data_IF_410419415236
#
_entry.id   IF_410419415236
#
_cell.length_a   1.000
_cell.length_b   1.000
_cell.length_c   1.000
_cell.angle_alpha   90.00
_cell.angle_beta   90.00
_cell.angle_gamma   90.00
#
_symmetry.space_group_name_H-M   'P 1'
#
loop_
_entity.id
_entity.type
_entity.pdbx_description
1 polymer ?
#
# COMPACT_ATOMS: atom_id res chain seq x y z
N UNK A 1 -17.57 -7.39 -16.88
CA UNK A 1 -16.08 -8.33 -15.89
C UNK A 1 -16.17 -7.75 -14.52
N UNK A 2 -16.58 -8.29 -13.06
CA UNK A 2 -16.53 -7.87 -11.91
C UNK A 2 -14.71 -8.20 -11.60
N UNK A 3 -14.61 -6.85 -10.96
CA UNK A 3 -13.29 -6.91 -10.68
C UNK A 3 -13.39 -7.34 -8.99
N UNK A 4 -12.51 -8.12 -8.32
CA UNK A 4 -12.39 -8.95 -7.33
C UNK A 4 -12.28 -8.21 -6.44
N UNK A 5 -13.32 -7.53 -5.20
CA UNK A 5 -13.12 -6.70 -4.70
C UNK A 5 -11.89 -6.87 -3.41
N UNK A 6 -11.14 -6.17 -3.37
CA UNK A 6 -9.64 -6.13 -2.25
C UNK A 6 -10.46 -5.63 -1.14
N UNK A 7 -9.92 -5.72 -0.18
CA UNK A 7 -10.22 -5.95 1.51
C UNK A 7 -8.82 -5.47 1.72
N UNK A 8 -8.58 -4.49 2.94
CA UNK A 8 -6.88 -4.27 3.70
C UNK A 8 -7.47 -4.00 4.52
N UNK A 9 -6.55 -4.15 5.67
CA UNK A 9 -6.91 -4.45 7.64
C UNK A 9 -5.30 -3.27 7.19
N UNK A 10 -5.58 -2.01 8.03
CA UNK A 10 -4.89 -1.16 8.98
C UNK A 10 -4.44 -1.40 9.67
N UNK A 11 -2.98 -1.62 10.32
CA UNK A 11 -2.66 -1.57 11.59
C UNK A 11 -1.69 -0.22 11.36
N UNK A 12 -1.39 0.33 12.11
CA UNK A 12 -0.09 1.32 12.54
C UNK A 12 0.77 1.97 11.66
N UNK A 13 0.76 2.50 10.57
CA UNK A 13 1.87 3.05 9.53
C UNK A 13 1.57 1.55 8.69
N UNK A 14 0.88 0.59 8.29
CA UNK A 14 1.20 -0.29 7.40
C UNK A 14 -0.70 -0.94 7.04
N UNK A 15 -0.78 -1.22 5.75
CA UNK A 15 -1.48 -1.86 5.05
C UNK A 15 -1.80 -2.99 5.10
N UNK A 16 -2.49 -4.34 5.36
CA UNK A 16 -2.79 -5.56 5.07
C UNK A 16 -3.43 -5.61 3.87
N UNK A 17 -3.02 -6.28 2.68
CA UNK A 17 -4.44 -7.50 1.96
C UNK A 17 -5.34 -8.49 2.86
N UNK A 18 -6.09 -8.31 3.08
CA UNK A 18 -7.11 -9.77 3.68
C UNK A 18 -7.41 -10.52 2.27
N UNK A 19 -7.79 -11.39 2.36
CA UNK A 19 -8.25 -12.49 1.58
C UNK A 19 -9.68 -11.94 1.55
N UNK A 20 -10.24 -11.82 0.10
CA UNK A 20 -11.95 -11.14 0.43
C UNK A 20 -12.71 -12.11 0.94
N UNK A 21 -13.14 -11.93 2.16
CA UNK A 21 -13.90 -12.91 2.69
C UNK A 21 -15.35 -12.52 1.98
N UNK A 22 -15.92 -14.04 1.50
CA UNK A 22 -17.71 -13.85 1.55
C UNK A 22 -18.65 -13.46 2.57
N UNK A 23 -19.74 -12.82 2.03
CA UNK A 23 -20.33 -11.91 3.06
C UNK A 23 -20.77 -12.11 4.38
N UNK A 24 -20.49 -12.08 5.60
CA UNK A 24 -20.48 -12.48 7.07
C UNK A 24 -21.09 -10.98 7.37
N UNK A 25 -22.51 -10.97 8.12
CA UNK A 25 -23.38 -9.74 8.59
C UNK A 25 -22.14 -8.53 9.09
N UNK A 26 -22.40 -7.28 8.36
CA UNK A 26 -21.84 -6.14 9.22
C UNK A 26 -21.80 -5.88 10.41
N UNK A 27 -20.54 -5.87 11.52
CA UNK A 27 -20.50 -5.86 12.55
C UNK A 27 -19.84 -4.54 12.66
N UNK A 28 -20.09 -3.27 13.18
CA UNK A 28 -19.14 -2.26 12.87
C UNK A 28 -17.79 -2.23 13.58
N UNK A 29 -17.04 -1.64 12.85
CA UNK A 29 -15.56 -1.24 13.19
C UNK A 29 -15.12 -0.80 14.20
N UNK A 30 -14.42 -0.77 15.38
CA UNK A 30 -14.34 -0.10 16.64
C UNK A 30 -13.54 0.81 15.90
N UNK A 31 -13.90 2.34 16.49
CA UNK A 31 -13.54 3.20 16.40
C UNK A 31 -12.27 3.66 16.31
N UNK A 32 -11.42 4.27 15.19
CA UNK A 32 -9.85 4.56 15.14
C UNK A 32 -9.86 5.38 15.59
N UNK A 33 -8.84 5.89 15.96
CA UNK A 33 -7.83 7.01 17.45
C UNK A 33 -8.09 7.94 16.41
N UNK A 34 -7.79 9.18 17.30
CA UNK A 34 -7.98 10.72 16.61
C UNK A 34 -6.97 10.93 16.00
N UNK A 35 -6.28 11.18 14.90
CA UNK A 35 -5.67 11.43 13.92
C UNK A 35 -4.83 11.24 12.69
N UNK A 36 -5.82 10.47 12.31
CA UNK A 36 -5.93 9.98 10.71
C UNK A 36 -6.89 9.89 10.60
N UNK A 37 -7.72 10.51 9.52
CA UNK A 37 -9.12 10.71 9.24
C UNK A 37 -9.23 9.38 8.02
N UNK A 38 -9.87 8.28 8.61
CA UNK A 38 -9.72 6.76 7.78
C UNK A 38 -9.92 6.90 6.78
N UNK A 39 -10.63 7.72 5.91
CA UNK A 39 -10.67 8.09 4.53
C UNK A 39 -9.51 8.22 3.69
N UNK A 40 -8.35 9.24 3.66
CA UNK A 40 -7.26 9.88 3.52
C UNK A 40 -6.46 8.56 3.36
N UNK A 41 -6.06 7.85 4.01
CA UNK A 41 -5.28 6.51 3.49
C UNK A 41 -6.02 5.60 2.33
N UNK A 42 -7.16 5.41 2.61
CA UNK A 42 -7.63 4.57 1.67
C UNK A 42 -7.72 5.76 0.20
N UNK A 43 -8.07 6.66 0.18
CA UNK A 43 -7.50 7.67 -1.44
C UNK A 43 -6.31 7.10 -1.35
N UNK A 44 -5.36 7.58 -0.64
CA UNK A 44 -3.88 7.06 -1.09
C UNK A 44 -3.60 5.88 -1.79
N UNK A 45 -3.89 4.86 -1.16
CA UNK A 45 -4.24 3.28 -1.84
C UNK A 45 -4.96 3.00 -3.00
N UNK A 46 -6.00 3.60 -3.17
CA UNK A 46 -6.62 3.80 -4.65
C UNK A 46 -5.96 4.64 -5.63
N UNK A 47 -4.81 5.62 -5.02
CA UNK A 47 -4.21 6.14 -6.31
C UNK A 47 -2.79 5.47 -6.51
N UNK A 48 -2.22 4.73 -5.49
CA UNK A 48 -1.08 3.78 -5.33
C UNK A 48 -1.56 2.30 -6.74
N UNK A 49 -2.71 1.89 -6.49
CA UNK A 49 -3.09 0.85 -7.12
C UNK A 49 -3.39 1.55 -8.70
N UNK A 50 -3.58 2.45 -8.87
CA UNK A 50 -3.67 3.14 -10.51
C UNK A 50 -2.41 3.21 -11.05
N UNK A 51 -1.34 2.97 -10.32
CA UNK A 51 0.36 3.04 -10.71
C UNK A 51 0.70 1.68 -11.40
N UNK A 52 -0.21 0.70 -11.02
CA UNK A 52 0.51 -0.55 -10.73
C UNK A 52 -0.86 -1.50 -12.03
N UNK A 53 -0.13 -2.79 -12.85
CA UNK A 53 -0.64 -2.77 -13.59
C UNK A 53 -1.97 -3.70 -13.55
N UNK A 54 -3.29 -4.24 -13.77
CA UNK A 54 -4.25 -4.72 -13.43
C UNK A 54 -3.87 -6.24 -12.92
N UNK A 55 -3.09 -6.84 -12.83
CA UNK A 55 -2.81 -8.11 -12.47
C UNK A 55 -1.79 -7.89 -11.16
N UNK A 56 -1.37 -6.60 -10.70
CA UNK A 56 -0.31 -6.81 -9.77
C UNK A 56 -1.35 -6.33 -8.35
N UNK A 57 -1.11 -7.12 -7.14
CA UNK A 57 -1.40 -6.52 -6.18
C UNK A 57 -0.72 -5.73 -5.06
N UNK A 58 -0.78 -4.74 -4.49
CA UNK A 58 -0.20 -4.34 -3.19
C UNK A 58 -0.58 -5.90 -1.92
N UNK A 59 0.38 -6.52 -1.57
CA UNK A 59 0.84 -7.10 -0.62
C UNK A 59 0.81 -6.62 0.80
N UNK A 60 1.40 -5.54 0.72
CA UNK A 60 1.75 -4.32 2.11
C UNK A 60 2.23 -3.36 1.31
N UNK A 61 1.80 -1.97 2.05
CA UNK A 61 1.98 -0.41 2.13
C UNK A 61 2.29 -0.39 3.45
N UNK A 62 3.59 0.36 3.30
CA UNK A 62 3.78 0.94 5.05
C UNK A 62 4.14 2.19 4.69
N UNK A 63 3.80 3.43 5.25
CA UNK A 63 3.72 4.75 5.34
C UNK A 63 4.95 4.95 6.27
N UNK A 64 6.01 5.39 5.47
CA UNK A 64 7.68 6.27 6.16
C UNK A 64 7.31 7.64 6.76
N UNK A 65 7.70 7.52 7.78
CA UNK A 65 8.58 8.43 8.55
C UNK A 65 9.38 9.32 7.96
N UNK A 66 8.39 10.83 7.41
CA UNK A 66 9.88 11.34 6.86
C UNK A 66 10.40 12.37 7.51
N UNK A 67 11.40 13.20 7.61
CA UNK A 67 11.80 13.99 7.86
C UNK A 67 12.08 15.15 7.38
N UNK A 68 11.03 15.40 5.99
CA UNK A 68 10.62 16.26 5.72
C UNK A 68 9.04 16.58 5.30
N UNK A 69 8.45 17.53 6.48
CA UNK A 69 7.15 17.61 7.35
C UNK A 69 5.99 17.80 6.21
N UNK A 70 6.17 17.75 4.96
CA UNK A 70 4.86 18.14 3.40
C UNK A 70 5.21 16.10 3.04
N UNK A 71 6.07 15.75 2.31
CA UNK A 71 5.66 14.93 1.82
C UNK A 71 5.66 13.83 2.23
N UNK A 72 4.57 12.90 1.78
CA UNK A 72 4.21 11.70 2.52
C UNK A 72 4.50 10.19 1.45
N UNK A 73 5.79 9.07 2.09
CA UNK A 73 6.05 8.29 1.32
C UNK A 73 5.95 7.45 1.73
N UNK A 74 5.25 5.78 0.97
CA UNK A 74 4.64 4.68 1.16
C UNK A 74 5.87 3.54 0.21
N UNK A 75 6.26 2.93 1.16
CA UNK A 75 6.76 1.56 0.74
C UNK A 75 5.83 0.36 0.51
N UNK A 76 5.90 -0.06 -0.94
CA UNK A 76 5.28 -0.67 -1.17
C UNK A 76 5.53 -2.38 -1.48
N UNK A 77 4.82 -3.35 -1.10
CA UNK A 77 5.27 -4.88 -1.51
C UNK A 77 4.34 -4.83 -2.41
N UNK A 78 4.55 -5.14 -3.36
CA UNK A 78 3.86 -5.66 -4.63
C UNK A 78 4.36 -6.94 -5.60
N UNK A 79 3.06 -7.89 -6.23
CA UNK A 79 3.51 -9.01 -6.90
C UNK A 79 2.60 -9.25 -7.48
N UNK A 80 2.53 -9.93 -8.64
CA UNK A 80 1.69 -10.44 -9.59
C UNK A 80 0.38 -11.25 -8.93
N UNK A 81 -0.62 -11.39 -9.13
CA UNK A 81 -1.62 -12.56 -8.88
C UNK A 81 -1.77 -13.85 -10.12
N UNK A 82 -0.96 -13.55 -10.85
CA UNK A 82 -0.92 -15.07 -12.27
C UNK A 82 -0.14 -15.99 -11.46
N UNK A 83 -0.55 -17.07 -11.72
CA UNK A 83 -0.27 -18.01 -11.65
C UNK A 83 0.73 -18.55 -12.47
N UNK A 84 1.51 -18.95 -11.32
CA UNK A 84 3.28 -19.27 -11.93
C UNK A 84 4.23 -18.09 -11.99
N UNK A 85 3.56 -16.66 -11.53
CA UNK A 85 4.39 -15.70 -11.33
C UNK A 85 5.13 -15.43 -9.31
N UNK A 86 5.49 -16.84 -9.36
CA UNK A 86 5.91 -17.13 -8.19
C UNK A 86 7.63 -16.78 -8.15
N UNK A 87 7.61 -15.70 -7.35
CA UNK A 87 9.06 -14.60 -6.98
C UNK A 87 9.10 -13.63 -8.51
N UNK A 88 7.98 -13.36 -8.94
CA UNK A 88 8.22 -11.82 -8.93
C UNK A 88 7.91 -10.73 -8.33
N UNK A 89 8.03 -10.42 -7.25
CA UNK A 89 8.06 -9.50 -6.14
C UNK A 89 8.72 -8.19 -6.41
N UNK A 90 8.02 -7.02 -6.06
CA UNK A 90 8.90 -5.28 -6.42
C UNK A 90 8.33 -5.15 -5.02
N UNK A 91 9.92 -4.21 -4.63
CA UNK A 91 9.68 -3.23 -3.51
C UNK A 91 9.13 -1.58 -4.45
N UNK A 92 8.47 -1.11 -4.31
CA UNK A 92 7.88 0.55 -4.63
C UNK A 92 8.33 0.90 -3.67
N UNK A 93 8.95 2.60 -4.16
CA UNK A 93 9.18 3.45 -3.41
C UNK A 93 7.82 4.86 -3.98
N UNK A 94 6.81 5.03 -3.89
CA UNK A 94 5.73 5.72 -3.71
C UNK A 94 5.51 7.29 -3.07
N UNK A 95 5.35 8.48 -3.77
CA UNK A 95 5.65 9.35 -3.05
C UNK A 95 4.25 10.49 -3.32
N UNK A 96 3.84 11.08 -2.36
CA UNK A 96 3.12 11.92 -2.36
C UNK A 96 3.40 13.63 -2.07
N UNK A 97 3.44 14.63 -3.38
CA UNK A 97 3.70 15.79 -2.74
C UNK A 97 3.49 16.60 -1.21
N UNK A 98 2.35 15.91 -1.21
CA UNK A 98 1.76 16.32 0.31
C UNK A 98 0.29 15.32 0.96
N UNK A 99 0.14 15.07 1.87
CA UNK A 99 -0.62 14.57 2.49
C UNK A 99 -2.25 14.84 1.72
N UNK A 100 -2.49 15.85 1.25
CA UNK A 100 -3.85 16.25 0.37
C UNK A 100 -3.87 15.61 -1.08
N UNK A 101 -2.54 15.34 -1.89
CA UNK A 101 -1.96 15.32 -3.16
C UNK A 101 -3.37 14.35 -3.93
N UNK A 102 -3.74 14.76 -4.93
CA UNK A 102 -4.96 13.80 -5.90
C UNK A 102 -4.16 13.07 -6.40
N UNK A 103 -2.53 12.90 -6.27
CA UNK A 103 -1.88 12.27 -7.57
C UNK A 103 -0.36 11.98 -6.25
N UNK A 104 0.19 10.67 -7.04
CA UNK A 104 1.00 10.03 -6.45
C UNK A 104 2.52 9.75 -7.80
N UNK A 105 3.75 9.60 -7.49
CA UNK A 105 4.75 9.40 -8.68
C UNK A 105 5.66 8.18 -8.03
N UNK A 106 5.73 7.45 -8.66
CA UNK A 106 6.53 5.70 -7.95
C UNK A 106 8.29 6.47 -7.98
N UNK A 107 8.91 6.56 -7.01
CA UNK A 107 10.20 7.04 -7.56
C UNK A 107 11.20 5.68 -7.11
N UNK A 108 11.37 4.82 -6.76
CA UNK A 108 11.83 3.82 -6.71
C UNK A 108 11.14 2.45 -7.20
N UNK A 109 11.90 1.49 -7.71
CA UNK A 109 11.55 0.16 -7.79
C UNK A 109 12.42 -0.71 -7.84
N UNK A 110 12.34 -2.05 -6.97
CA UNK A 110 13.42 -3.27 -6.66
C UNK A 110 12.82 -4.09 -6.51
N UNK A 111 13.68 -5.09 -7.70
CA UNK A 111 13.18 -6.83 -7.83
C UNK A 111 13.17 -6.99 -6.13
N UNK A 112 12.54 -7.56 -5.64
CA UNK A 112 12.68 -8.39 -4.34
C UNK A 112 12.80 -10.03 -4.55
N UNK A 113 13.98 -10.40 -3.83
CA UNK A 113 14.82 -11.80 -3.90
C UNK A 113 15.31 -12.14 -2.41
N UNK A 114 14.95 -13.12 -2.30
CA UNK A 114 15.68 -14.31 -0.75
C UNK A 114 16.66 -13.34 -0.11
N UNK A 115 17.46 -13.18 -0.82
CA UNK A 115 18.43 -12.52 -0.05
C UNK A 115 18.79 -11.34 -0.18
N UNK A 116 17.43 -10.36 -0.83
CA UNK A 116 17.76 -8.88 -0.83
C UNK A 116 17.25 -8.69 1.09
N UNK A 117 18.58 -7.84 1.34
CA UNK A 117 18.25 -6.88 2.87
C UNK A 117 17.89 -5.03 2.37
N UNK A 118 16.55 -5.02 2.84
CA UNK A 118 16.77 -3.26 2.79
C UNK A 118 16.54 -2.72 3.99
N UNK A 119 17.16 -1.73 3.75
CA UNK A 119 17.77 -0.38 4.92
C UNK A 119 16.59 0.44 5.29
N UNK A 120 16.49 1.07 5.72
CA UNK A 120 15.38 3.07 5.64
C UNK A 120 16.42 3.75 6.43
N UNK A 121 16.72 4.58 5.71
CA UNK A 121 17.46 6.16 6.99
C UNK A 121 16.97 7.17 6.77
N UNK A 122 17.65 8.26 7.18
CA UNK A 122 17.10 9.14 7.91
C UNK A 122 15.68 9.97 7.17
N UNK A 123 15.56 9.86 5.67
CA UNK A 123 13.63 10.21 5.48
C UNK A 123 12.87 8.86 5.05
N UNK A 124 13.56 7.77 5.36
CA UNK A 124 12.70 6.36 4.87
C UNK A 124 13.23 5.57 3.91
#
# INVERSE_FOLDING_TARGET
PPHPRQSFVMVKGAALLLPAEEPLAAEPPPAAPPGQAPGRQEQHLQLMMQLLRPQDAIRLAVRLESARPRRVRYLLVVRPEEAGAEGQTALLGVDFAHEGAARCTLGMVLPLWSDTQVFLDGDG
#
